data_IF_297530766029
#
_entry.id   IF_297530766029
#
_cell.length_a   1.000
_cell.length_b   1.000
_cell.length_c   1.000
_cell.angle_alpha   90.00
_cell.angle_beta   90.00
_cell.angle_gamma   90.00
#
_symmetry.space_group_name_H-M   'P 1'
#
loop_
_entity.id
_entity.type
_entity.pdbx_description
1 polymer ?
#
# COMPACT_ATOMS: atom_id res chain seq x y z
N UNK A 1 -5.49 -9.63 -4.45
CA UNK A 1 -4.44 -10.31 -5.06
C UNK A 1 -4.66 -11.35 -3.48
N UNK A 2 -3.88 -13.00 -3.62
CA UNK A 2 -3.99 -13.71 -3.09
C UNK A 2 -2.43 -13.83 -2.25
N UNK A 3 -2.86 -14.12 -0.91
CA UNK A 3 -1.37 -13.72 -0.04
C UNK A 3 -0.10 -14.49 -0.54
N UNK A 4 0.07 -15.39 -1.60
CA UNK A 4 0.75 -16.50 -2.26
C UNK A 4 1.27 -15.99 -3.33
N UNK A 5 1.19 -14.63 -3.64
CA UNK A 5 1.50 -14.24 -5.52
C UNK A 5 2.68 -13.64 -5.13
N UNK A 6 3.40 -14.07 -5.80
CA UNK A 6 4.96 -13.18 -6.00
C UNK A 6 5.16 -12.62 -8.14
N UNK A 7 5.87 -11.60 -7.62
CA UNK A 7 5.95 -11.28 -8.95
C UNK A 7 7.44 -11.00 -9.19
N UNK A 8 7.85 -11.19 -10.11
CA UNK A 8 9.31 -10.68 -10.28
C UNK A 8 9.50 -9.43 -10.82
N UNK A 9 10.66 -8.42 -10.73
CA UNK A 9 11.00 -6.87 -11.12
C UNK A 9 12.32 -7.22 -11.40
N UNK A 10 12.50 -5.96 -12.26
CA UNK A 10 14.02 -5.82 -12.13
C UNK A 10 14.18 -4.42 -11.35
N UNK A 11 15.13 -4.30 -10.88
CA UNK A 11 15.16 -2.84 -9.54
C UNK A 11 17.42 -2.90 -9.89
N UNK A 12 17.50 -1.58 -10.38
CA UNK A 12 18.58 -1.43 -10.44
C UNK A 12 19.35 -2.40 -11.62
N UNK A 13 18.65 -3.31 -12.23
CA UNK A 13 19.43 -3.75 -13.23
C UNK A 13 19.74 -5.58 -12.72
N UNK A 14 18.92 -5.46 -11.75
CA UNK A 14 18.85 -7.16 -11.04
C UNK A 14 17.44 -7.05 -11.02
N UNK A 15 17.14 -8.77 -11.17
CA UNK A 15 15.63 -9.22 -11.14
C UNK A 15 16.02 -9.77 -9.41
N UNK A 16 14.28 -9.40 -8.68
CA UNK A 16 13.91 -9.55 -7.10
C UNK A 16 13.03 -10.46 -7.31
N UNK A 17 12.75 -11.77 -7.05
CA UNK A 17 10.77 -11.95 -6.51
C UNK A 17 10.39 -11.29 -5.29
N UNK A 18 9.56 -10.53 -5.40
CA UNK A 18 8.66 -10.11 -4.60
C UNK A 18 7.31 -10.48 -4.39
N UNK A 19 7.06 -10.73 -3.05
CA UNK A 19 5.76 -11.48 -2.54
C UNK A 19 4.58 -10.44 -2.75
N UNK A 20 4.12 -9.76 -3.89
CA UNK A 20 2.93 -8.69 -3.98
C UNK A 20 2.16 -8.87 -3.17
N UNK A 21 1.01 -9.93 -3.04
CA UNK A 21 0.21 -10.90 -1.74
C UNK A 21 0.86 -10.44 -0.59
N UNK A 22 1.57 -10.07 -0.18
CA UNK A 22 2.23 -9.94 1.17
C UNK A 22 2.09 -8.49 1.45
N UNK A 23 2.81 -7.79 0.38
CA UNK A 23 3.02 -6.35 0.30
C UNK A 23 1.88 -5.54 0.43
N UNK A 24 0.82 -6.08 -0.34
CA UNK A 24 -0.51 -5.18 -0.92
C UNK A 24 -1.39 -5.42 0.81
N UNK A 25 -1.31 -7.07 1.38
CA UNK A 25 -2.14 -7.15 2.59
C UNK A 25 -1.37 -6.21 3.88
N UNK A 26 0.00 -5.90 3.92
CA UNK A 26 0.80 -5.13 5.07
C UNK A 26 0.35 -3.90 4.57
N UNK A 27 0.69 -3.18 3.42
CA UNK A 27 -0.04 -1.76 2.69
C UNK A 27 -1.64 -0.93 3.34
N UNK A 28 -2.14 -2.15 3.06
CA UNK A 28 -3.96 -2.23 3.57
C UNK A 28 -3.81 -1.79 5.14
N UNK A 29 -3.22 -2.91 6.02
CA UNK A 29 -2.90 -3.16 7.82
C UNK A 29 -2.38 -1.90 7.96
N UNK A 30 -1.32 -1.47 7.63
CA UNK A 30 -0.65 0.09 7.94
C UNK A 30 -1.49 1.01 7.12
N UNK A 31 -2.60 0.64 6.81
CA UNK A 31 -3.43 2.06 6.31
C UNK A 31 -3.45 3.28 7.11
N UNK A 32 -3.74 3.23 8.17
CA UNK A 32 -4.02 4.21 9.21
C UNK A 32 -2.82 4.90 9.93
N UNK A 33 -1.58 4.50 9.38
CA UNK A 33 -0.26 5.04 9.95
C UNK A 33 0.64 5.65 8.33
N UNK A 34 0.16 5.68 7.27
CA UNK A 34 0.45 6.38 5.99
C UNK A 34 0.27 7.70 6.08
N UNK A 35 1.41 8.45 5.97
CA UNK A 35 1.31 10.09 5.63
C UNK A 35 0.25 9.98 4.54
N UNK A 36 0.09 11.37 4.52
CA UNK A 36 -1.32 11.99 3.33
C UNK A 36 -0.84 11.67 1.73
N UNK A 37 0.43 11.97 1.75
CA UNK A 37 1.57 11.91 0.36
C UNK A 37 1.35 10.41 0.50
N UNK A 38 1.41 9.40 0.81
CA UNK A 38 1.68 7.92 0.67
C UNK A 38 0.24 7.62 0.40
N UNK A 39 -0.71 8.03 0.93
CA UNK A 39 -1.87 7.17 0.65
C UNK A 39 -2.33 7.99 -0.89
N UNK A 40 -1.97 9.21 -1.04
CA UNK A 40 -2.11 10.02 -2.45
C UNK A 40 -1.38 9.11 -3.45
N UNK A 41 -0.41 8.78 -3.53
CA UNK A 41 0.60 7.70 -4.06
C UNK A 41 -0.10 6.84 -4.24
N UNK A 42 -0.84 6.08 -3.14
CA UNK A 42 -1.12 4.61 -3.81
C UNK A 42 -2.75 4.87 -4.03
N UNK A 43 -3.26 5.84 -4.28
CA UNK A 43 -4.93 6.40 -4.60
C UNK A 43 -4.20 6.44 -6.35
N UNK A 44 -3.40 6.81 -6.54
CA UNK A 44 -3.07 6.83 -8.31
C UNK A 44 -2.75 5.41 -8.87
N UNK A 45 -2.89 4.33 -7.76
CA UNK A 45 -2.90 3.20 -8.23
C UNK A 45 -4.01 2.19 -8.46
N UNK A 46 -5.28 3.07 -8.34
CA UNK A 46 -6.40 2.76 -9.04
C UNK A 46 -7.22 2.61 -7.85
N UNK A 47 -8.90 2.19 -7.73
CA UNK A 47 -9.51 2.40 -7.14
C UNK A 47 -9.94 1.96 -6.17
N UNK A 48 -9.47 0.58 -6.03
CA UNK A 48 -9.16 -0.05 -4.97
C UNK A 48 -8.39 0.29 -3.90
N UNK A 49 -7.29 1.39 -3.66
CA UNK A 49 -6.58 1.90 -3.17
C UNK A 49 -7.36 3.26 -2.74
N UNK A 50 -8.54 3.69 -2.86
CA UNK A 50 -8.83 5.29 -2.64
C UNK A 50 -9.69 5.20 -1.29
N UNK A 51 -10.38 3.91 -0.65
CA UNK A 51 -10.88 4.09 0.36
C UNK A 51 -10.43 4.73 1.87
N UNK A 52 -10.57 5.75 1.54
CA UNK A 52 -9.56 6.81 3.13
C UNK A 52 -10.90 6.53 4.38
N UNK A 53 -11.11 6.31 5.34
CA UNK A 53 -12.20 6.75 6.32
C UNK A 53 -11.81 7.76 5.99
N UNK A 54 -13.25 8.66 5.74
CA UNK A 54 -13.73 9.88 6.26
C UNK A 54 -13.49 10.45 7.91
N UNK A 55 -13.02 9.50 8.98
CA UNK A 55 -12.84 10.02 10.19
C UNK A 55 -12.26 11.25 10.40
N UNK A 56 -13.13 12.43 10.60
CA UNK A 56 -12.85 13.82 11.49
C UNK A 56 -13.02 13.26 12.85
N UNK A 57 -12.15 14.57 13.12
CA UNK A 57 -12.16 14.88 14.46
C UNK A 57 -11.06 14.12 15.71
N UNK A 58 -9.91 14.94 16.08
CA UNK A 58 -9.05 15.25 17.00
C UNK A 58 -8.81 14.36 18.28
N UNK A 59 -7.19 14.88 18.46
CA UNK A 59 -6.80 14.75 19.62
C UNK A 59 -5.65 13.94 19.41
N UNK A 60 -4.50 15.02 20.21
CA UNK A 60 -4.25 15.78 21.39
C UNK A 60 -3.21 14.84 22.15
N UNK A 61 -1.81 15.55 22.18
CA UNK A 61 -0.16 15.65 22.61
C UNK A 61 0.40 14.94 21.80
#
# INVERSE_FOLDING_TARGET
MPRQHSERITVDGQEHEVRLGVWVSNQKTQRDRLSEEQLAQLAKLGPDWVRGAVTGAAAGR
#
